data_IF_925340585727
#
_entry.id   IF_925340585727
#
_cell.length_a   1.000
_cell.length_b   1.000
_cell.length_c   1.000
_cell.angle_alpha   90.00
_cell.angle_beta   90.00
_cell.angle_gamma   90.00
#
_symmetry.space_group_name_H-M   'P 1'
#
loop_
_entity.id
_entity.type
_entity.pdbx_description
1 polymer ?
#
# COMPACT_ATOMS: atom_id res chain seq x y z
N UNK A 1 3.78 22.40 20.32
CA UNK A 1 4.73 21.01 19.52
C UNK A 1 3.81 19.35 20.13
N UNK A 2 3.29 18.95 18.83
CA UNK A 2 2.65 17.02 18.98
C UNK A 2 4.12 16.34 19.35
N UNK A 3 4.00 15.39 19.99
CA UNK A 3 5.28 14.05 19.97
C UNK A 3 4.66 13.32 19.07
N UNK A 4 5.89 12.44 18.58
CA UNK A 4 5.56 11.57 17.52
C UNK A 4 4.58 10.15 18.85
N UNK A 5 5.10 10.36 19.64
CA UNK A 5 4.13 8.77 20.44
C UNK A 5 2.66 9.58 20.61
N UNK A 6 2.06 10.95 20.78
CA UNK A 6 0.77 11.93 20.58
C UNK A 6 0.24 11.15 19.11
N UNK A 7 0.91 11.71 17.92
CA UNK A 7 0.31 10.99 16.82
C UNK A 7 0.01 9.15 16.59
N UNK A 8 1.50 8.41 16.68
CA UNK A 8 1.07 7.03 16.89
C UNK A 8 0.25 6.48 17.76
N UNK A 9 -0.53 7.09 18.92
CA UNK A 9 -1.21 6.78 19.66
C UNK A 9 -2.60 7.44 19.01
N UNK A 10 -2.63 8.40 18.35
CA UNK A 10 -4.32 8.82 17.42
C UNK A 10 -4.27 8.04 16.19
N UNK A 11 -3.44 7.75 15.71
CA UNK A 11 -3.52 6.77 14.80
C UNK A 11 -4.33 5.10 14.99
N UNK A 12 -3.47 4.82 16.02
CA UNK A 12 -3.92 3.60 16.37
C UNK A 12 -5.13 3.69 17.17
N UNK A 13 -5.84 4.78 17.49
CA UNK A 13 -7.14 4.77 18.47
C UNK A 13 -8.34 4.94 16.67
N UNK A 14 -7.91 5.66 15.43
CA UNK A 14 -8.36 5.36 14.29
C UNK A 14 -8.66 4.81 13.47
N UNK A 15 -7.39 3.85 13.45
CA UNK A 15 -7.42 2.65 12.73
C UNK A 15 -8.44 1.18 13.64
N UNK A 16 -8.50 1.17 14.66
CA UNK A 16 -9.41 0.77 15.56
C UNK A 16 -10.92 0.89 15.61
N UNK A 17 -10.83 1.55 15.67
CA UNK A 17 -12.42 2.25 15.28
C UNK A 17 -12.96 2.21 13.60
N UNK A 18 -11.88 2.15 12.60
CA UNK A 18 -12.00 2.14 10.94
C UNK A 18 -12.43 3.17 10.51
N UNK A 19 -11.78 4.06 11.59
CA UNK A 19 -11.59 5.63 10.67
C UNK A 19 -11.08 5.62 9.44
N UNK A 20 -9.77 5.29 9.46
CA UNK A 20 -8.57 4.80 8.58
C UNK A 20 -8.04 3.42 8.31
N UNK A 21 -7.55 2.55 7.72
CA UNK A 21 -6.77 1.39 7.67
C UNK A 21 -5.31 1.59 7.76
N UNK A 22 -4.47 0.41 8.22
CA UNK A 22 -3.16 0.88 8.12
C UNK A 22 -3.06 -0.11 7.16
N UNK A 23 -1.72 -0.05 6.22
CA UNK A 23 -1.06 -0.66 5.43
C UNK A 23 0.19 -0.82 5.47
N UNK A 24 0.89 -2.33 5.46
CA UNK A 24 2.18 -2.84 5.45
C UNK A 24 2.66 -2.55 4.08
N UNK A 25 3.26 -2.13 3.69
CA UNK A 25 3.59 -1.63 1.91
C UNK A 25 5.52 -2.39 2.20
N UNK A 26 6.28 -2.91 3.15
CA UNK A 26 7.13 -3.19 3.49
C UNK A 26 7.92 -3.11 4.62
N UNK A 27 8.54 -4.63 5.13
CA UNK A 27 8.77 -4.74 6.56
C UNK A 27 8.69 -3.96 7.97
N UNK A 28 9.26 -2.51 7.15
CA UNK A 28 9.44 -1.34 8.11
C UNK A 28 8.77 -0.08 7.89
N UNK A 29 7.37 0.06 6.88
CA UNK A 29 7.09 0.83 6.24
C UNK A 29 5.41 0.71 6.54
N UNK A 30 4.94 1.08 7.91
CA UNK A 30 3.52 1.02 7.99
C UNK A 30 3.08 2.39 7.26
N UNK A 31 2.01 2.43 7.04
CA UNK A 31 1.21 3.59 6.04
C UNK A 31 -0.39 3.50 6.84
N UNK A 32 -0.72 4.60 6.80
CA UNK A 32 -2.06 5.31 7.17
C UNK A 32 -2.82 5.73 5.88
N UNK A 33 -4.10 5.06 5.83
CA UNK A 33 -4.98 5.14 4.79
C UNK A 33 -6.65 5.75 5.15
N UNK A 34 -6.81 6.89 4.64
CA UNK A 34 -7.85 7.32 4.92
C UNK A 34 -9.27 7.25 4.10
N UNK A 35 -8.90 6.79 2.99
CA UNK A 35 -9.57 6.25 1.53
C UNK A 35 -10.51 5.26 1.87
N UNK A 36 -11.62 5.79 1.91
CA UNK A 36 -12.83 4.39 2.20
C UNK A 36 -13.44 3.60 1.00
N UNK A 37 -12.74 4.00 -0.17
CA UNK A 37 -13.15 3.84 -1.53
C UNK A 37 -11.79 2.54 -2.03
N UNK A 38 -12.22 1.80 -2.78
CA UNK A 38 -11.51 0.21 -3.40
C UNK A 38 -10.69 0.93 -3.82
N UNK A 39 -9.34 0.77 -3.56
CA UNK A 39 -7.90 1.24 -4.44
C UNK A 39 -7.00 0.28 -4.30
N UNK A 40 -5.78 0.37 -5.30
CA UNK A 40 -4.85 -0.36 -5.08
C UNK A 40 -3.98 0.80 -4.86
N UNK A 41 -2.49 0.64 -4.30
CA UNK A 41 -1.22 1.23 -4.50
C UNK A 41 -0.24 0.73 -4.99
N UNK A 42 0.62 1.61 -5.77
CA UNK A 42 1.96 1.26 -6.35
C UNK A 42 2.99 2.46 -6.03
N UNK A 43 3.82 1.71 -5.95
CA UNK A 43 5.40 2.56 -5.09
C UNK A 43 6.26 2.24 -6.28
N UNK A 44 6.94 3.40 -6.74
CA UNK A 44 8.07 3.32 -7.99
C UNK A 44 9.40 2.84 -6.59
N UNK A 45 9.98 1.79 -7.50
CA UNK A 45 11.20 1.35 -6.68
C UNK A 45 12.26 2.19 -6.90
N UNK A 46 12.18 2.98 -8.03
CA UNK A 46 13.22 4.15 -8.21
C UNK A 46 13.28 5.69 -7.68
N UNK A 47 12.64 5.53 -7.17
CA UNK A 47 11.65 7.39 -6.24
C UNK A 47 11.65 7.65 -5.22
N UNK A 48 10.63 5.77 -4.58
CA UNK A 48 9.99 5.76 -3.51
C UNK A 48 8.84 6.76 -3.37
N UNK A 49 8.19 6.88 -4.86
CA UNK A 49 6.97 7.85 -4.43
C UNK A 49 6.12 7.17 -4.48
N UNK A 50 4.96 6.60 -3.75
CA UNK A 50 3.66 6.50 -3.73
C UNK A 50 2.10 6.74 -4.44
N UNK A 51 1.51 6.03 -5.63
CA UNK A 51 0.50 6.48 -5.93
C UNK A 51 -0.80 5.56 -5.72
N UNK A 52 -1.96 6.03 -5.94
CA UNK A 52 -3.14 5.54 -5.75
C UNK A 52 -3.61 5.05 -6.87
N UNK A 53 -4.33 3.88 -7.05
CA UNK A 53 -4.76 3.61 -8.57
C UNK A 53 -6.04 2.57 -8.32
N UNK A 54 -6.77 3.76 -8.78
CA UNK A 54 -8.48 3.18 -8.91
C UNK A 54 -8.66 2.07 -9.37
N UNK A 55 -9.20 0.72 -8.73
CA UNK A 55 -9.40 -0.06 -9.22
C UNK A 55 -10.97 -0.02 -9.63
N UNK A 56 -10.98 -0.91 -11.18
CA UNK A 56 -12.48 -0.99 -11.69
C UNK A 56 -13.11 -2.00 -11.44
N UNK A 57 -12.83 -3.16 -10.86
CA UNK A 57 -13.55 -4.40 -10.34
C UNK A 57 -13.77 -3.60 -9.32
N UNK A 58 -14.80 -4.55 -8.73
CA UNK A 58 -15.62 -4.47 -7.72
C UNK A 58 -14.87 -5.23 -6.04
N UNK A 59 -14.32 -6.22 -6.76
CA UNK A 59 -13.64 -7.64 -6.05
C UNK A 59 -12.77 -8.41 -7.06
N UNK A 60 -11.77 -8.87 -6.26
CA UNK A 60 -10.63 -9.90 -7.05
C UNK A 60 -10.87 -11.43 -6.13
N UNK A 61 -12.10 -11.40 -5.58
CA UNK A 61 -12.34 -12.36 -4.83
C UNK A 61 -12.52 -13.71 -5.63
N UNK A 62 -13.48 -13.22 -6.94
CA UNK A 62 -14.13 -14.39 -7.77
C UNK A 62 -12.69 -14.75 -8.90
N UNK A 63 -11.54 -13.91 -8.71
CA UNK A 63 -10.51 -14.39 -9.41
C UNK A 63 -9.37 -15.40 -8.65
N UNK A 64 -9.44 -15.88 -7.39
CA UNK A 64 -8.80 -16.36 -6.14
C UNK A 64 -9.31 -17.51 -5.54
N UNK A 65 -9.26 -18.81 -5.94
CA UNK A 65 -10.00 -19.75 -5.38
C UNK A 65 -9.06 -19.93 -4.20
N UNK A 66 -9.75 -19.45 -2.87
CA UNK A 66 -9.15 -20.05 -1.54
C UNK A 66 -9.88 -21.23 -1.13
N UNK A 67 -9.52 -22.21 -0.79
CA UNK A 67 -10.21 -22.95 -0.50
C UNK A 67 -10.26 -23.05 1.12
N UNK A 68 -11.77 -23.13 1.48
CA UNK A 68 -11.81 -23.06 3.10
C UNK A 68 -11.67 -21.82 3.32
N UNK A 69 -12.00 -20.55 3.08
CA UNK A 69 -11.60 -19.51 3.66
C UNK A 69 -12.89 -18.45 4.03
N UNK A 70 -12.73 -17.61 4.93
CA UNK A 70 -13.66 -16.66 4.84
C UNK A 70 -12.75 -15.40 4.49
N UNK A 71 -12.71 -14.55 3.73
CA UNK A 71 -11.78 -13.42 3.33
C UNK A 71 -12.07 -12.13 4.26
N UNK A 72 -11.47 -11.11 4.92
CA UNK A 72 -12.19 -10.21 5.99
C UNK A 72 -11.87 -8.58 5.11
N UNK A 73 -10.68 -8.90 4.31
CA UNK A 73 -9.63 -7.55 3.89
C UNK A 73 -9.13 -8.05 2.58
N UNK A 74 -8.64 -7.28 1.61
CA UNK A 74 -8.38 -7.15 0.96
C UNK A 74 -6.84 -6.07 0.05
N UNK A 75 -5.97 -6.07 0.21
CA UNK A 75 -5.12 -5.21 -0.15
C UNK A 75 -4.25 -5.50 -1.35
N UNK A 76 -4.32 -4.74 -2.03
CA UNK A 76 -3.87 -4.69 -3.86
C UNK A 76 -2.24 -3.21 -3.85
N UNK A 77 -1.46 -4.46 -3.87
CA UNK A 77 -0.64 -3.66 -4.36
C UNK A 77 0.97 -3.95 -5.14
N UNK A 78 1.36 -2.78 -6.06
CA UNK A 78 1.78 -3.04 -7.38
C UNK A 78 3.23 -2.14 -6.86
N UNK A 79 4.66 -2.94 -7.30
CA UNK A 79 6.00 -2.57 -7.49
C UNK A 79 6.41 -2.46 -8.48
N UNK A 80 7.10 -1.15 -8.96
CA UNK A 80 7.90 -1.55 -10.11
C UNK A 80 8.47 0.12 -10.34
N UNK A 81 8.37 0.50 -11.77
CA UNK A 81 9.22 2.12 -12.09
C UNK A 81 8.28 2.78 -12.74
N UNK A 82 7.86 3.98 -11.93
CA UNK A 82 6.78 4.71 -12.85
C UNK A 82 7.19 5.60 -14.35
N UNK A 83 6.24 5.92 -14.88
CA UNK A 83 6.19 6.62 -16.14
C UNK A 83 7.28 7.81 -15.90
N UNK A 84 7.89 8.38 -14.85
CA UNK A 84 8.46 9.30 -14.88
C UNK A 84 9.91 9.31 -14.86
N UNK A 85 9.87 8.05 -14.05
CA UNK A 85 11.55 7.52 -14.11
C UNK A 85 11.77 6.87 -15.05
N UNK A 86 10.76 6.18 -15.92
CA UNK A 86 11.29 5.56 -17.03
C UNK A 86 11.59 6.81 -18.01
N UNK A 87 11.02 7.49 -17.99
CA UNK A 87 11.02 8.90 -19.05
C UNK A 87 12.67 9.46 -19.01
N UNK A 88 13.15 9.53 -17.86
CA UNK A 88 14.46 9.96 -17.27
C UNK A 88 15.63 8.95 -17.61
N UNK A 89 14.87 8.05 -17.60
CA UNK A 89 16.50 6.83 -18.35
C UNK A 89 17.16 6.68 -17.25
N UNK A 90 16.63 6.65 -15.93
CA UNK A 90 17.48 6.34 -14.15
C UNK A 90 17.08 4.88 -14.57
N UNK A 91 18.58 4.67 -14.95
CA UNK A 91 18.84 2.76 -14.69
C UNK A 91 19.25 2.41 -12.94
N UNK A 92 18.50 3.00 -12.65
CA UNK A 92 18.65 2.52 -10.86
C UNK A 92 17.65 0.91 -10.81
N UNK A 93 17.49 -0.05 -11.54
CA UNK A 93 17.02 -1.11 -11.60
C UNK A 93 17.45 -1.97 -10.51
N UNK A 94 17.21 -1.38 -8.95
CA UNK A 94 16.77 -2.83 -7.88
C UNK A 94 18.79 -3.33 -7.38
N UNK A 95 19.21 -2.15 -6.79
CA UNK A 95 20.16 -3.46 -5.80
C UNK A 95 19.39 -3.49 -4.71
N UNK A 96 18.05 -3.14 -4.45
CA UNK A 96 17.55 -3.74 -2.90
C UNK A 96 16.24 -4.26 -2.85
N UNK A 97 15.70 -5.28 -4.24
CA UNK A 97 14.98 -6.19 -4.23
C UNK A 97 15.33 -7.36 -3.52
N UNK A 98 14.95 -7.23 -2.24
CA UNK A 98 14.96 -8.79 -1.37
C UNK A 98 13.71 -9.72 -1.73
N UNK A 99 14.05 -10.20 -2.89
CA UNK A 99 13.08 -11.26 -3.32
C UNK A 99 13.09 -12.15 -2.21
N UNK A 100 12.04 -12.36 -1.19
CA UNK A 100 12.06 -13.49 -0.73
C UNK A 100 10.73 -14.54 -1.49
#
# INVERSE_FOLDING_TARGET
TLSMTSIYNTLKVLTKNGAIKEIMIEEDEIRYDGYNERHAHFKCVNCGKLYDLKLKCKSCFDAIEIKKAKIFDEHIYFVGICDKCIKKGEKNYGENIKTR
#
